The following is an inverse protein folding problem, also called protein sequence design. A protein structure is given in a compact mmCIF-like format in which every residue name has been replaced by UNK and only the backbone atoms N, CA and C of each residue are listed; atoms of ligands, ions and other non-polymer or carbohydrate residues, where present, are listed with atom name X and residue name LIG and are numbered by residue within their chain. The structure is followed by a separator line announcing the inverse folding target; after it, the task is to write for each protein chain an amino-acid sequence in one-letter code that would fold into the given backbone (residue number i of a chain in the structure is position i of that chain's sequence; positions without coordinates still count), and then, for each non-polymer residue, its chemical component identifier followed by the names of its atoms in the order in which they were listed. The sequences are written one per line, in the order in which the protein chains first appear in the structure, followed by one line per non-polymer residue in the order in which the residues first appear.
data_IF_907412283720
#
_entry.id   IF_907412283720
#
_cell.length_a   1.000
_cell.length_b   1.000
_cell.length_c   1.000
_cell.angle_alpha   90.00
_cell.angle_beta   90.00
_cell.angle_gamma   90.00
#
_symmetry.space_group_name_H-M   'P 1'
#
loop_
_entity.id
_entity.type
_entity.pdbx_description
1 polymer ?
#
# COMPACT_ATOMS: atom_id res chain seq x y z
N UNK A 1 -9.10 2.43 -2.04
CA UNK A 1 -7.75 2.10 -2.46
C UNK A 1 -7.21 3.26 -2.95
N UNK A 2 -5.59 2.83 -2.65
CA UNK A 2 -4.51 4.48 -2.74
C UNK A 2 -2.92 4.03 -3.51
N UNK A 3 -2.56 5.17 -3.26
CA UNK A 3 -1.60 5.01 -3.83
C UNK A 3 -0.68 6.53 -3.86
N UNK A 4 0.93 6.48 -4.31
CA UNK A 4 1.73 7.30 -3.71
C UNK A 4 1.61 8.65 -4.08
N UNK A 5 0.61 9.17 -4.30
CA UNK A 5 -0.15 10.12 -4.24
C UNK A 5 -0.60 11.16 -3.54
N UNK A 6 -0.92 9.85 -2.31
CA UNK A 6 -1.34 10.51 -0.46
C UNK A 6 0.18 10.30 -0.10
N UNK A 7 1.63 10.03 -0.07
CA UNK A 7 2.61 10.39 0.11
C UNK A 7 3.77 11.50 -0.29
N UNK A 8 2.77 12.01 -0.95
CA UNK A 8 3.77 13.33 -1.21
C UNK A 8 4.03 14.22 -0.81
N UNK A 9 3.12 14.79 0.39
CA UNK A 9 3.26 15.92 1.41
C UNK A 9 4.16 15.07 2.22
N UNK A 10 4.42 13.86 2.23
CA UNK A 10 5.65 13.26 3.21
C UNK A 10 7.22 13.08 2.44
N UNK A 11 7.26 13.51 1.49
CA UNK A 11 8.44 13.98 0.63
C UNK A 11 8.91 12.80 -0.10
N UNK A 12 8.05 11.48 -0.19
CA UNK A 12 8.13 10.92 -0.97
C UNK A 12 7.03 11.00 -2.51
N UNK A 13 8.58 11.06 -3.22
CA UNK A 13 8.19 11.14 -5.15
C UNK A 13 7.28 9.98 -5.94
N UNK A 14 5.81 10.94 -5.85
CA UNK A 14 4.80 9.59 -6.98
C UNK A 14 6.02 9.29 -7.97
N UNK A 15 4.82 8.73 -9.00
CA UNK A 15 5.63 8.00 -9.91
C UNK A 15 5.21 8.86 -11.81
N UNK A 16 4.02 9.50 -11.28
CA UNK A 16 3.49 9.06 -12.70
C UNK A 16 3.02 10.85 -13.39
N UNK A 17 3.59 11.65 -11.63
CA UNK A 17 3.16 13.38 -11.30
C UNK A 17 4.45 13.92 -12.41
N UNK A 18 4.28 15.39 -12.22
CA UNK A 18 4.67 16.49 -13.48
C UNK A 18 6.43 15.96 -12.99
N UNK A 19 7.19 15.99 -11.74
CA UNK A 19 8.12 15.30 -11.25
C UNK A 19 8.33 13.81 -11.14
N UNK A 20 7.32 13.03 -11.18
CA UNK A 20 7.17 11.65 -10.77
C UNK A 20 8.25 11.11 -11.45
N UNK A 21 8.64 9.82 -10.62
CA UNK A 21 10.04 8.98 -10.94
C UNK A 21 9.45 8.61 -12.11
N UNK A 22 9.01 7.91 -13.51
CA UNK A 22 8.81 7.73 -14.54
C UNK A 22 8.35 8.70 -15.77
N UNK A 23 7.93 9.99 -14.95
CA UNK A 23 7.80 11.20 -15.92
C UNK A 23 9.19 11.47 -16.10
N UNK A 24 10.20 11.75 -15.08
CA UNK A 24 11.95 12.28 -15.41
C UNK A 24 12.22 11.13 -16.05
N UNK A 25 11.89 9.84 -15.74
CA UNK A 25 13.28 9.02 -16.86
C UNK A 25 12.72 8.70 -18.02
N UNK A 26 11.27 9.35 -18.68
CA UNK A 26 10.66 9.24 -19.57
C UNK A 26 11.40 10.84 -20.56
N UNK A 27 11.61 11.77 -19.73
CA UNK A 27 12.47 12.48 -20.33
C UNK A 27 13.70 12.79 -20.24
N UNK A 28 14.61 11.19 -19.75
CA UNK A 28 15.73 11.44 -19.59
C UNK A 28 16.37 12.22 -18.30
N UNK A 29 15.04 12.71 -17.97
CA UNK A 29 16.26 13.43 -16.93
C UNK A 29 16.18 12.61 -15.65
N UNK A 30 17.24 13.06 -14.58
CA UNK A 30 17.24 12.25 -13.66
C UNK A 30 16.35 12.57 -12.64
N UNK A 31 16.01 11.14 -11.75
CA UNK A 31 14.83 10.88 -10.86
C UNK A 31 14.71 12.10 -9.86
N UNK A 32 14.37 13.21 -9.06
CA UNK A 32 14.72 14.01 -7.91
C UNK A 32 14.88 13.01 -7.17
N UNK A 33 15.83 13.58 -6.22
CA UNK A 33 16.39 12.60 -5.10
C UNK A 33 15.04 12.89 -4.08
N UNK A 34 15.03 11.83 -3.27
CA UNK A 34 13.96 11.35 -2.08
C UNK A 34 14.57 12.21 -1.08
N UNK A 35 14.00 13.45 -0.73
CA UNK A 35 14.49 14.38 0.31
C UNK A 35 14.46 14.21 1.90
N UNK A 36 13.48 12.81 1.99
CA UNK A 36 12.95 12.27 3.22
C UNK A 36 14.00 10.98 3.46
N UNK A 37 14.35 10.68 4.58
CA UNK A 37 15.13 9.69 4.86
C UNK A 37 14.60 8.55 6.00
N UNK A 38 13.31 9.53 6.72
CA UNK A 38 12.25 8.39 7.32
C UNK A 38 10.73 9.07 7.67
N UNK A 39 10.14 8.86 6.30
CA UNK A 39 8.91 10.01 6.16
C UNK A 39 7.75 9.76 7.05
N UNK A 40 7.11 10.22 7.41
CA UNK A 40 6.26 10.73 8.52
C UNK A 40 4.83 10.26 8.25
N UNK A 41 4.06 9.27 8.27
CA UNK A 41 2.57 9.09 7.84
C UNK A 41 1.78 10.54 7.78
N UNK A 42 1.32 11.13 6.32
CA UNK A 42 0.60 12.22 6.07
C UNK A 42 -0.63 12.34 6.82
N UNK A 43 -1.45 13.67 6.70
CA UNK A 43 -2.74 14.02 7.24
C UNK A 43 -3.99 12.89 6.95
N UNK A 44 -3.62 12.62 5.28
CA UNK A 44 -4.08 11.53 4.28
C UNK A 44 -4.70 10.01 5.43
N UNK A 45 -3.08 9.84 5.37
CA UNK A 45 -2.95 8.59 6.18
C UNK A 45 -3.53 8.25 7.91
N UNK A 46 -3.26 9.39 8.65
CA UNK A 46 -3.68 9.68 9.65
C UNK A 46 -5.26 10.21 10.04
N UNK A 47 -5.82 10.66 9.13
CA UNK A 47 -7.35 10.71 8.89
C UNK A 47 -7.59 8.46 8.33
N UNK A 48 -7.65 8.42 7.46
CA UNK A 48 -7.62 6.75 7.25
C UNK A 48 -7.87 6.33 8.77
N UNK A 49 -6.78 6.16 9.97
CA UNK A 49 -6.64 5.43 10.97
C UNK A 49 -8.03 6.18 11.79
N UNK A 50 -7.94 7.36 11.63
CA UNK A 50 -9.41 7.94 12.67
C UNK A 50 -10.95 7.12 11.97
N UNK A 51 -10.93 7.45 10.76
CA UNK A 51 -11.96 6.51 10.05
C UNK A 51 -12.40 5.35 9.94
N UNK A 52 -11.18 4.30 10.12
CA UNK A 52 -11.21 3.29 10.51
C UNK A 52 -11.46 2.84 11.79
N UNK A 53 -11.52 3.69 12.94
CA UNK A 53 -12.14 3.85 14.37
C UNK A 53 -12.91 4.13 14.57
N UNK A 54 -13.67 4.85 13.60
CA UNK A 54 -14.93 5.24 13.73
C UNK A 54 -16.44 4.64 12.65
N UNK A 55 -15.46 3.53 12.20
CA UNK A 55 -16.31 2.22 11.33
C UNK A 55 -16.55 3.04 10.14
N UNK A 56 -16.03 4.16 9.29
CA UNK A 56 -16.70 4.74 8.28
C UNK A 56 -15.85 3.81 7.08
N UNK A 57 -14.32 3.70 7.76
CA UNK A 57 -13.36 2.75 6.46
C UNK A 57 -13.16 1.43 6.84
N UNK A 58 -13.72 0.68 6.48
CA UNK A 58 -13.92 -0.65 6.52
C UNK A 58 -12.60 -1.91 6.37
N UNK A 59 -11.95 -1.12 5.25
CA UNK A 59 -10.90 -2.17 4.62
C UNK A 59 -9.82 -1.18 3.55
N UNK A 60 -8.70 -1.03 4.17
CA UNK A 60 -7.72 -0.24 2.69
C UNK A 60 -6.77 -1.35 2.14
N UNK A 61 -7.22 -1.22 0.76
CA UNK A 61 -6.15 -1.80 -0.37
C UNK A 61 -5.55 -0.42 -0.94
N UNK A 62 -3.64 -1.03 -0.54
CA UNK A 62 -2.91 0.19 -1.07
C UNK A 62 -1.81 -0.74 -1.95
N UNK A 63 -1.60 0.39 -3.22
CA UNK A 63 -0.42 -0.35 -4.06
C UNK A 63 1.12 0.88 -3.30
N UNK A 64 0.96 1.09 -2.38
CA UNK A 64 2.36 1.82 -2.11
C UNK A 64 3.19 0.83 -1.32
N UNK A 65 4.37 0.83 -1.28
CA UNK A 65 5.36 0.34 -0.69
C UNK A 65 6.40 1.04 0.42
N UNK A 66 5.41 2.02 0.76
CA UNK A 66 6.31 3.00 1.78
C UNK A 66 6.41 2.47 2.86
N UNK A 67 5.72 1.39 3.54
CA UNK A 67 5.03 0.88 5.01
C UNK A 67 4.30 2.51 5.93
N UNK A 68 3.92 3.29 5.49
CA UNK A 68 3.86 4.61 6.05
C UNK A 68 2.35 3.96 6.85
N UNK A 69 1.33 3.34 6.19
CA UNK A 69 0.22 3.18 6.25
C UNK A 69 0.15 2.08 7.67
N UNK A 70 1.10 1.00 7.87
CA UNK A 70 1.60 0.35 8.95
C UNK A 70 1.92 1.32 10.45
N UNK A 71 2.50 2.05 9.67
CA UNK A 71 3.54 3.17 10.70
C UNK A 71 2.77 4.40 11.35
N UNK A 72 1.06 4.76 10.64
CA UNK A 72 0.00 5.32 11.39
C UNK A 72 -0.25 4.81 12.82
N UNK A 73 -0.65 3.32 11.86
CA UNK A 73 -1.15 2.45 13.27
C UNK A 73 -2.49 1.67 12.31
N UNK A 74 -2.55 1.96 11.48
CA UNK A 74 -3.40 0.80 10.29
C UNK A 74 -3.03 -0.19 10.89
N UNK A 75 -4.67 -1.01 11.58
CA UNK A 75 -4.73 -2.66 11.74
C UNK A 75 -4.10 -3.28 10.71
N UNK A 76 -3.25 -4.21 11.02
CA UNK A 76 -2.78 -5.46 9.97
C UNK A 76 -3.86 -6.38 9.40
N UNK A 77 -4.80 -6.50 10.27
CA UNK A 77 -6.02 -7.52 10.00
C UNK A 77 -7.42 -6.28 9.05
N UNK A 78 -7.11 -4.88 8.47
CA UNK A 78 -8.11 -3.92 8.01
C UNK A 78 -7.12 -3.49 6.14
N UNK A 79 -5.93 -3.68 6.39
CA UNK A 79 -4.91 -3.53 4.86
C UNK A 79 -4.53 -4.51 4.14
N UNK A 80 -4.59 -4.62 2.53
CA UNK A 80 -3.84 -5.45 2.26
C UNK A 80 -3.06 -4.45 1.13
N UNK A 81 -1.74 -4.92 1.28
CA UNK A 81 -0.26 -4.10 0.19
C UNK A 81 -0.03 -4.77 -0.78
N UNK A 82 -0.79 -4.55 -1.80
CA UNK A 82 -0.43 -5.55 -3.17
C UNK A 82 0.48 -5.26 -3.76
N UNK A 83 1.43 -4.55 -3.51
CA UNK A 83 3.32 -4.44 -4.07
C UNK A 83 3.99 -4.50 -3.09
N UNK A 84 3.25 -5.12 -1.82
CA UNK A 84 4.49 -5.24 -0.42
C UNK A 84 4.85 -4.34 0.13
N UNK A 85 5.84 -4.36 1.51
CA UNK A 85 5.89 -3.60 1.92
C UNK A 85 7.42 -3.30 2.05
N UNK A 86 8.24 -2.25 2.07
CA UNK A 86 9.75 -1.87 1.98
C UNK A 86 10.15 -2.31 3.37
N UNK A 87 9.49 -2.29 5.11
CA UNK A 87 9.77 -2.16 5.77
C UNK A 87 9.55 -4.21 5.81
N UNK A 88 9.05 -4.58 5.06
CA UNK A 88 8.86 -6.26 5.52
C UNK A 88 9.89 -7.29 4.15
N UNK A 89 9.88 -8.07 5.27
CA UNK A 89 10.75 -9.54 4.31
C UNK A 89 10.07 -10.88 4.30
N UNK A 90 9.90 -11.64 3.65
CA UNK A 90 8.96 -12.87 4.00
C UNK A 90 9.81 -14.16 3.43
N UNK A 91 10.09 -15.35 4.26
CA UNK A 91 10.15 -16.81 3.78
C UNK A 91 9.79 -17.67 2.68
N UNK A 92 10.38 -17.41 1.22
CA UNK A 92 9.44 -18.31 -0.11
C UNK A 92 9.30 -19.93 0.94
N UNK A 93 9.74 -20.17 1.82
CA UNK A 93 9.02 -21.67 1.80
C UNK A 93 8.20 -22.00 2.97
N UNK A 94 8.24 -20.88 3.77
CA UNK A 94 6.52 -21.12 4.76
C UNK A 94 5.89 -19.99 4.73
N UNK A 95 6.49 -19.03 4.03
CA UNK A 95 5.31 -17.58 4.33
C UNK A 95 5.66 -17.02 4.97
N UNK A 96 6.20 -17.21 5.88
CA UNK A 96 6.35 -16.59 7.36
C UNK A 96 6.88 -15.04 7.15
N UNK A 97 6.38 -13.80 7.78
CA UNK A 97 6.42 -12.65 7.43
C UNK A 97 7.53 -12.05 8.52
N UNK A 98 8.64 -10.62 8.34
CA UNK A 98 9.30 -9.93 9.29
C UNK A 98 8.83 -8.56 8.54
N UNK A 99 8.40 -8.16 10.29
CA UNK A 99 8.55 -6.73 9.85
C UNK A 99 9.95 -5.86 10.51
N UNK A 100 10.54 -4.82 10.03
CA UNK A 100 11.75 -4.23 10.42
C UNK A 100 11.49 -2.72 11.09
N UNK A 101 12.55 -2.40 11.05
CA UNK A 101 12.64 -1.18 11.85
C UNK A 101 12.87 0.03 10.48
N UNK A 102 13.85 -0.70 9.30
CA UNK A 102 13.62 0.58 8.59
C UNK A 102 13.44 -0.85 7.06
N UNK A 103 13.84 0.43 6.08
CA UNK A 103 13.80 -0.34 4.78
C UNK A 103 14.35 -1.53 4.85
N UNK A 104 14.18 -2.60 4.70
CA UNK A 104 14.65 -3.91 3.64
C UNK A 104 15.50 -3.92 1.97
N UNK A 105 16.56 -4.07 2.45
CA UNK A 105 17.48 -3.99 1.51
C UNK A 105 18.22 -5.57 0.82
N UNK A 106 17.52 -4.99 -0.58
CA UNK A 106 17.88 -6.10 -1.07
C UNK A 106 19.32 -6.19 -1.22
N UNK A 107 20.27 -7.59 -0.76
CA UNK A 107 21.35 -7.73 -1.25
C UNK A 107 22.01 -8.73 -2.25
N UNK A 108 20.84 -8.89 -3.09
CA UNK A 108 21.07 -9.76 -4.39
C UNK A 108 19.97 -9.10 -5.60
N UNK A 109 20.30 -8.22 -6.44
CA UNK A 109 19.36 -7.88 -7.09
C UNK A 109 18.48 -8.27 -8.34
N UNK A 110 18.81 -9.92 -8.77
CA UNK A 110 18.44 -10.65 -9.32
C UNK A 110 17.31 -11.77 -8.18
N UNK A 111 17.74 -11.89 -7.17
CA UNK A 111 16.74 -13.11 -6.42
C UNK A 111 15.94 -12.50 -5.36
N UNK A 112 15.89 -10.84 -5.22
CA UNK A 112 15.30 -10.27 -3.90
C UNK A 112 16.02 -10.75 -2.23
N UNK A 113 17.05 -11.81 -2.53
CA UNK A 113 17.43 -11.78 -1.19
C UNK A 113 17.50 -10.63 -0.11
N UNK A 114 17.76 -11.03 0.94
CA UNK A 114 17.87 -10.37 2.21
C UNK A 114 19.31 -10.33 2.84
N UNK A 115 19.53 -11.37 2.59
CA UNK A 115 20.91 -12.05 3.56
C UNK A 115 19.81 -12.52 5.01
N UNK A 116 18.91 -12.49 5.19
CA UNK A 116 18.50 -13.36 6.84
C UNK A 116 17.72 -14.30 6.18
N UNK A 117 18.46 -15.21 7.23
CA UNK A 117 17.47 -16.63 7.51
C UNK A 117 16.30 -16.72 7.81
N UNK A 118 15.53 -17.76 7.78
CA UNK A 118 14.12 -17.82 8.04
C UNK A 118 14.38 -18.44 9.77
N UNK A 119 13.18 -17.74 10.73
CA UNK A 119 13.65 -18.27 11.62
C UNK A 119 12.99 -19.60 12.38
N UNK A 120 11.79 -19.60 11.30
CA UNK A 120 10.56 -20.96 11.77
C UNK A 120 11.25 -22.11 11.97
N UNK A 121 11.05 -22.88 13.07
CA UNK A 121 12.08 -24.07 13.16
C UNK A 121 11.74 -25.04 11.82
N UNK A 122 12.89 -26.33 11.25
CA UNK A 122 13.06 -26.88 10.74
C UNK A 122 12.49 -26.30 9.02
N UNK A 123 12.70 -24.70 8.97
CA UNK A 123 11.86 -24.41 7.22
C UNK A 123 13.48 -24.16 7.09
N UNK A 124 14.56 -23.38 7.31
CA UNK A 124 15.88 -23.20 6.38
C UNK A 124 15.73 -22.82 4.86
N UNK A 125 14.99 -21.92 5.34
CA UNK A 125 14.63 -21.16 4.22
C UNK A 125 15.40 -19.55 4.53
N UNK A 126 15.43 -19.24 2.97
CA UNK A 126 15.62 -17.41 3.17
C UNK A 126 14.90 -16.24 2.99
N UNK A 127 14.70 -15.63 3.47
CA UNK A 127 13.77 -14.11 3.39
C UNK A 127 14.30 -13.44 1.83
N UNK A 128 13.40 -13.27 1.58
CA UNK A 128 13.53 -11.79 0.49
C UNK A 128 12.43 -10.53 0.82
N UNK A 129 12.81 -9.78 -0.28
CA UNK A 129 12.03 -8.18 -0.03
C UNK A 129 10.50 -8.75 -0.47
N UNK A 130 9.58 -8.13 0.19
CA UNK A 130 8.18 -8.44 0.06
C UNK A 130 8.05 -7.56 -1.37
N UNK A 131 8.63 -6.21 -1.43
CA UNK A 131 8.22 -5.49 -2.92
C UNK A 131 8.38 -6.04 -3.73
N UNK A 132 7.04 -5.77 -4.76
CA UNK A 132 6.98 -6.09 -6.32
C UNK A 132 7.97 -5.22 -7.17
N UNK A 133 8.65 -6.11 -8.27
CA UNK A 133 9.27 -5.54 -9.69
C UNK A 133 7.75 -6.11 -10.67
N UNK A 134 8.40 -5.42 -11.37
CA UNK A 134 7.70 -5.34 -12.83
C UNK A 134 7.73 -7.28 -13.06
N UNK A 135 6.20 -7.38 -13.64
CA UNK A 135 6.66 -8.74 -14.25
C UNK A 135 6.48 -10.02 -13.14
N UNK A 136 6.49 -9.20 -11.77
CA UNK A 136 6.39 -10.30 -10.47
C UNK A 136 4.84 -10.34 -10.31
N UNK A 137 4.30 -11.55 -10.27
CA UNK A 137 2.96 -11.28 -9.51
C UNK A 137 2.52 -10.56 -8.40
N UNK A 138 1.11 -10.77 -8.44
CA UNK A 138 0.51 -10.30 -6.84
C UNK A 138 0.33 -10.74 -5.89
N UNK A 139 0.49 -10.70 -4.16
CA UNK A 139 0.91 -11.69 -3.48
C UNK A 139 -0.58 -12.19 -3.32
N UNK A 140 -0.81 -13.54 -3.34
CA UNK A 140 -1.81 -14.17 -3.66
C UNK A 140 -2.89 -14.10 -2.58
N UNK A 141 -2.36 -14.02 -1.68
CA UNK A 141 -3.37 -13.93 -0.04
C UNK A 141 -3.88 -12.30 0.03
N UNK A 142 -2.82 -11.11 -0.11
CA UNK A 142 -3.27 -10.26 -0.55
C UNK A 142 -4.53 -9.64 -1.11
N UNK A 143 -4.04 -10.29 -2.63
CA UNK A 143 -4.81 -9.76 -3.85
C UNK A 143 -6.28 -11.00 -3.43
N UNK A 144 -6.44 -11.86 -2.98
CA UNK A 144 -7.55 -12.54 -2.96
C UNK A 144 -8.55 -11.70 -1.86
N UNK A 145 -7.49 -11.22 -0.78
CA UNK A 145 -8.53 -9.84 -0.03
C UNK A 145 -9.16 -9.17 -0.74
N UNK A 146 -8.34 -8.63 -1.09
CA UNK A 146 -8.21 -7.17 -1.82
C UNK A 146 -9.88 -7.14 -2.87
N UNK A 147 -9.70 -8.40 -4.06
CA UNK A 147 -10.86 -8.95 -4.39
C UNK A 147 -11.98 -9.04 -3.54
N UNK A 148 -11.83 -9.50 -2.56
CA UNK A 148 -13.85 -10.11 -1.32
C UNK A 148 -13.95 -8.65 -0.70
N UNK A 149 -13.27 -7.84 -0.64
CA UNK A 149 -13.24 -6.51 0.30
C UNK A 149 -14.27 -5.68 -0.58
N UNK A 150 -13.25 -5.60 -2.27
CA UNK A 150 -13.10 -4.67 -3.36
C UNK A 150 -15.21 -5.33 -3.89
N UNK A 151 -15.23 -6.63 -3.91
CA UNK A 151 -16.88 -7.07 -3.92
C UNK A 151 -17.92 -6.85 -3.33
N UNK A 152 -17.85 -7.07 -2.12
CA UNK A 152 -18.30 -6.69 -0.90
C UNK A 152 -19.09 -5.25 -0.36
N UNK A 153 -17.80 -4.23 -1.16
CA UNK A 153 -18.00 -2.69 -0.31
C UNK A 153 -19.31 -2.05 -1.28
N UNK A 154 -19.55 -0.99 -0.42
CA UNK A 154 -20.79 -0.29 -1.16
C UNK A 154 -19.98 1.10 -1.82
N UNK A 155 -19.28 1.60 -1.24
CA UNK A 155 -18.39 2.62 -1.91
C UNK A 155 -17.10 2.74 -1.58
N UNK A 156 -16.53 2.79 -3.13
CA UNK A 156 -14.62 2.67 -3.57
C UNK A 156 -14.23 4.18 -3.43
N UNK A 157 -13.87 4.29 -2.16
CA UNK A 157 -12.87 6.04 -2.36
C UNK A 157 -11.20 5.42 -2.81
N UNK A 158 -10.80 5.97 -4.12
CA UNK A 158 -9.42 6.17 -4.56
C UNK A 158 -8.75 7.13 -4.63
N UNK A 159 -7.64 7.12 -3.88
CA UNK A 159 -6.81 8.46 -3.36
C UNK A 159 -5.40 8.34 -4.30
N UNK A 160 -5.20 9.46 -4.61
CA UNK A 160 -3.60 9.49 -5.13
C UNK A 160 -3.26 8.33 -5.95
N UNK A 161 -4.20 7.68 -6.72
CA UNK A 161 -3.54 6.91 -8.22
C UNK A 161 -4.16 7.00 -8.99
N UNK A 162 -3.25 6.51 -10.36
CA UNK A 162 -3.44 6.94 -11.77
C UNK A 162 -4.11 5.95 -12.20
N UNK A 163 -4.12 4.51 -11.28
CA UNK A 163 -5.44 3.53 -11.98
C UNK A 163 -5.17 3.11 -13.28
N UNK A 164 -3.55 2.59 -13.21
CA UNK A 164 -3.37 1.77 -14.71
C UNK A 164 -2.54 0.44 -14.49
N UNK A 165 -1.76 0.22 -13.01
CA UNK A 165 -1.50 -1.12 -12.66
C UNK A 165 -2.39 -2.21 -12.35
N UNK A 166 -2.77 -3.20 -13.65
CA UNK A 166 -3.47 -4.28 -13.15
C UNK A 166 -2.83 -4.99 -12.66
N UNK A 167 -3.39 -6.18 -11.98
CA UNK A 167 -5.01 -6.04 -11.23
C UNK A 167 -5.46 -4.76 -10.46
N UNK A 168 -4.30 -4.04 -9.52
CA UNK A 168 -4.73 -3.51 -8.77
C UNK A 168 -5.73 -2.22 -9.14
N UNK A 169 -5.45 -1.70 -10.55
CA UNK A 169 -6.65 -0.64 -10.87
C UNK A 169 -7.98 -0.96 -11.22
N UNK A 170 -8.44 -2.60 -11.32
CA UNK A 170 -9.56 -2.85 -11.18
C UNK A 170 -10.81 -3.07 -9.98
N UNK A 171 -10.02 -3.40 -9.29
CA UNK A 171 -10.52 -3.80 -8.17
C UNK A 171 -11.48 -2.90 -7.79
N UNK A 172 -11.38 -1.57 -7.92
CA UNK A 172 -12.43 -0.64 -7.19
C UNK A 172 -13.74 -0.15 -8.30
N UNK A 173 -13.23 -0.92 -9.19
CA UNK A 173 -14.88 -1.17 -9.79
C UNK A 173 -15.55 -2.41 -9.91
N UNK A 174 -14.99 -3.65 -9.35
CA UNK A 174 -15.65 -4.90 -9.27
C UNK A 174 -16.88 -4.74 -8.46
N UNK A 175 -17.56 -4.21 -7.61
CA UNK A 175 -18.39 -4.07 -6.87
C UNK A 175 -19.57 -2.99 -7.99
N UNK A 176 -19.39 -2.34 -9.17
CA UNK A 176 -19.84 -1.75 -9.91
C UNK A 176 -21.41 -2.80 -10.69
N UNK A 177 -22.02 -3.06 -9.91
CA UNK A 177 -23.32 -3.70 -10.88
C UNK A 177 -23.50 -2.42 -12.16
N UNK A 178 -24.30 -3.19 -13.23
CA UNK A 178 -24.70 -2.56 -14.12
C UNK A 178 -25.84 -1.41 -13.51
N UNK A 179 -25.11 -0.07 -13.94
CA UNK A 179 -26.01 1.02 -13.51
C UNK A 179 -25.88 1.87 -12.55
N UNK A 180 -25.06 1.47 -11.41
CA UNK A 180 -24.44 2.05 -10.13
C UNK A 180 -23.07 2.33 -9.85
N UNK A 181 -23.35 3.75 -10.10
CA UNK A 181 -21.95 4.40 -10.10
C UNK A 181 -21.50 4.70 -8.10
N UNK A 182 -20.74 3.39 -7.96
CA UNK A 182 -20.14 3.39 -6.59
C UNK A 182 -18.79 3.62 -6.40
N UNK A 183 -18.14 4.35 -7.15
CA UNK A 183 -16.43 4.56 -6.78
C UNK A 183 -16.42 6.23 -6.90
N UNK A 184 -15.60 6.65 -6.53
CA UNK A 184 -15.15 8.18 -6.08
C UNK A 184 -13.50 7.92 -6.31
N UNK A 185 -13.06 9.09 -7.52
CA UNK A 185 -11.53 9.33 -7.28
C UNK A 185 -11.05 10.85 -7.22
N UNK A 186 -10.35 10.83 -5.71
CA UNK A 186 -9.85 11.57 -5.91
C UNK A 186 -8.28 11.49 -6.42
N UNK A 187 -8.18 12.64 -7.10
CA UNK A 187 -6.43 12.67 -7.62
C UNK A 187 -6.38 13.87 -8.91
N UNK A 188 -4.77 14.61 -8.96
CA UNK A 188 -4.67 15.48 -9.48
C UNK A 188 -5.08 15.52 -10.98
N UNK A 189 -4.80 14.07 -11.34
CA UNK A 189 -4.50 13.75 -12.94
C UNK A 189 -5.62 13.24 -13.44
N UNK A 190 -6.09 13.04 -14.56
CA UNK A 190 -7.39 11.73 -15.20
C UNK A 190 -6.73 10.43 -14.95
N UNK A 191 -7.53 9.79 -15.00
CA UNK A 191 -7.42 8.29 -14.79
C UNK A 191 -8.08 7.48 -16.04
N UNK A 192 -8.04 6.05 -16.10
CA UNK A 192 -8.73 5.53 -16.90
C UNK A 192 -10.34 4.83 -16.75
N UNK A 193 -10.30 5.17 -15.09
CA UNK A 193 -11.96 5.07 -14.61
C UNK A 193 -12.68 5.95 -14.47
N UNK A 194 -12.34 7.49 -14.93
CA UNK A 194 -13.16 9.00 -14.63
C UNK A 194 -14.32 8.83 -15.02
N UNK A 195 -14.89 8.24 -16.33
CA UNK A 195 -15.87 7.88 -16.61
C UNK A 195 -17.21 7.11 -16.03
N UNK A 196 -16.19 5.70 -15.20
CA UNK A 196 -17.00 5.10 -14.08
C UNK A 196 -17.01 5.22 -12.86
N UNK A 197 -16.65 6.72 -12.35
CA UNK A 197 -16.81 7.19 -10.96
C UNK A 197 -18.12 7.76 -10.80
N UNK A 198 -18.77 7.80 -9.34
CA UNK A 198 -19.89 8.75 -9.48
C UNK A 198 -19.61 10.02 -8.78
N UNK A 199 -18.15 10.16 -8.63
CA UNK A 199 -17.73 11.71 -8.10
C UNK A 199 -16.10 11.69 -8.67
N UNK A 200 -15.86 12.91 -9.23
CA UNK A 200 -14.12 13.11 -9.47
C UNK A 200 -13.99 14.12 -8.82
N UNK A 201 -13.08 13.85 -8.17
CA UNK A 201 -11.81 15.20 -7.20
C UNK A 201 -10.59 15.80 -7.70
N UNK A 202 -10.81 16.44 -8.76
CA UNK A 202 -9.31 17.25 -9.19
C UNK A 202 -8.64 17.73 -7.85
N UNK A 203 -8.37 17.26 -6.85
CA UNK A 203 -7.68 17.94 -6.05
C UNK A 203 -6.17 17.13 -5.46
N UNK A 204 -5.63 17.83 -3.96
CA UNK A 204 -4.81 17.15 -3.73
C UNK A 204 -5.49 16.79 -2.18
N UNK A 205 -4.83 15.10 -1.96
CA UNK A 205 -5.45 14.43 -0.74
C UNK A 205 -5.95 14.71 0.58
N UNK A 206 -4.65 15.37 0.88
CA UNK A 206 -5.03 16.42 2.26
C UNK A 206 -5.64 17.02 2.28
N UNK A 207 -6.20 17.78 0.98
CA UNK A 207 -7.33 19.24 1.22
C UNK A 207 -8.73 18.50 1.50
N UNK A 208 -8.92 17.75 0.68
CA UNK A 208 -9.47 16.51 0.61
C UNK A 208 -10.12 16.06 1.34
N UNK A 209 -9.15 15.32 2.18
CA UNK A 209 -9.76 14.55 3.90
C UNK A 209 -9.59 15.68 4.56
N UNK A 210 -9.31 16.50 4.97
CA UNK A 210 -9.34 17.67 5.71
C UNK A 210 -10.81 18.14 5.86
N UNK A 211 -11.62 18.46 4.50
CA UNK A 211 -12.78 18.97 4.40
C UNK A 211 -13.77 17.46 5.43
N UNK A 212 -13.12 16.48 4.19
CA UNK A 212 -14.25 15.30 4.88
C UNK A 212 -14.31 15.06 6.30
N UNK A 213 -13.15 15.11 6.75
CA UNK A 213 -12.89 14.98 8.73
C UNK A 213 -13.63 15.75 9.06
N UNK A 214 -13.51 17.24 8.71
CA UNK A 214 -14.74 18.44 9.27
C UNK A 214 -15.95 17.84 9.13
N UNK A 215 -16.83 17.61 7.80
CA UNK A 215 -17.92 17.38 7.59
C UNK A 215 -18.38 16.13 8.55
N UNK A 216 -17.79 15.36 8.53
CA UNK A 216 -18.11 13.84 9.80
C UNK A 216 -17.52 14.11 11.14
N UNK A 217 -17.23 15.71 11.19
CA UNK A 217 -17.03 15.92 12.52
C UNK A 217 -16.29 15.23 13.21
N UNK A 218 -15.04 15.05 12.85
CA UNK A 218 -14.09 13.73 12.93
C UNK A 218 -12.63 14.64 13.66
N UNK A 219 -11.87 14.44 14.45
CA UNK A 219 -10.80 14.61 14.78
C UNK A 219 -9.60 14.13 13.85
N UNK A 220 -8.71 14.13 13.19
CA UNK A 220 -7.43 13.84 12.48
C UNK A 220 -6.23 13.65 14.15
N UNK A 221 -5.82 12.51 14.12
CA UNK A 221 -5.18 12.28 15.15
C UNK A 221 -3.81 12.55 14.96
N UNK A 222 -3.06 13.13 15.78
CA UNK A 222 -1.77 13.85 15.59
C UNK A 222 -0.88 12.41 15.35
N UNK A 223 0.50 12.26 14.61
CA UNK A 223 0.83 10.85 14.25
C UNK A 223 1.74 11.00 15.74
N UNK A 224 2.56 9.91 16.08
CA UNK A 224 3.33 9.34 17.08
C UNK A 224 4.20 8.08 16.67
N UNK A 225 5.03 8.36 16.76
CA UNK A 225 5.64 6.83 16.58
C UNK A 225 5.84 5.91 17.52
N UNK A 226 4.77 4.47 16.92
CA UNK A 226 4.62 3.62 17.91
C UNK A 226 5.98 2.87 18.08
N UNK A 227 6.73 2.75 17.45
CA UNK A 227 8.02 2.00 17.65
C UNK A 227 7.81 0.22 17.46
N UNK A 228 7.02 0.03 16.30
CA UNK A 228 6.78 -1.25 15.69
C UNK A 228 7.60 -2.47 16.09
N UNK A 229 8.41 -1.98 15.44
CA UNK A 229 9.35 -3.01 15.18
C UNK A 229 10.08 -3.59 16.67
N UNK A 230 10.03 -2.87 17.67
CA UNK A 230 9.84 -3.39 19.26
C UNK A 230 8.49 -3.57 19.66
N UNK A 231 7.69 -3.28 19.10
CA UNK A 231 5.92 -3.82 20.32
C UNK A 231 5.95 -5.28 19.73
N UNK A 232 6.05 -6.17 20.69
CA UNK A 232 6.14 -7.41 20.90
C UNK A 232 4.26 -8.03 20.75
N UNK A 233 3.48 -6.89 20.95
CA UNK A 233 2.17 -7.36 21.13
C UNK A 233 1.69 -7.67 19.51
N UNK A 234 2.20 -5.78 19.14
CA UNK A 234 2.25 -5.30 17.65
C UNK A 234 2.40 -6.46 16.92
N UNK A 235 4.00 -6.72 17.06
CA UNK A 235 4.76 -7.96 16.14
C UNK A 235 3.80 -9.49 16.41
N UNK A 236 3.07 -9.88 17.01
CA UNK A 236 2.40 -10.85 17.56
C UNK A 236 1.02 -10.74 16.61
N UNK A 237 0.69 -9.64 16.22
CA UNK A 237 -0.59 -9.45 15.79
C UNK A 237 -0.23 -9.09 14.42
N UNK A 238 0.62 -8.66 14.00
CA UNK A 238 1.25 -8.96 12.51
C UNK A 238 1.39 -10.25 11.72
N UNK A 239 2.18 -11.21 12.98
CA UNK A 239 2.51 -12.51 12.39
C UNK A 239 0.99 -12.76 12.13
N UNK A 240 0.12 -12.87 12.84
CA UNK A 240 -1.17 -13.70 12.65
C UNK A 240 -2.12 -13.03 11.64
N UNK A 241 -2.04 -11.56 11.53
CA UNK A 241 -3.18 -10.79 11.04
C UNK A 241 -2.95 -10.31 8.87
N UNK A 242 -1.39 -10.52 9.42
CA UNK A 242 -0.78 -9.99 7.91
C UNK A 242 0.16 -10.87 7.41
N UNK A 243 -0.81 -12.35 6.70
CA UNK A 243 -0.41 -13.35 5.99
C UNK A 243 -0.20 -12.39 4.73
N UNK A 244 0.93 -12.57 3.86
CA UNK A 244 1.47 -11.72 2.55
C UNK A 244 1.31 -12.79 1.48
N UNK A 245 1.62 -14.37 1.82
CA UNK A 245 1.49 -15.36 0.67
C UNK A 245 1.28 -16.57 1.17
N UNK A 246 1.03 -17.49 0.06
CA UNK A 246 0.92 -18.86 0.45
C UNK A 246 2.28 -19.41 1.00
N UNK A 247 2.60 -20.45 1.45
CA UNK A 247 4.10 -20.94 1.71
C UNK A 247 3.71 -21.93 0.33
N UNK A 248 5.13 -22.19 0.14
CA UNK A 248 5.67 -22.84 -1.23
C UNK A 248 5.26 -21.86 -2.43
N UNK A 249 4.71 -20.77 -2.64
CA UNK A 249 4.56 -19.55 -3.57
C UNK A 249 6.42 -19.22 -4.03
N UNK A 250 7.17 -19.91 -5.15
CA UNK A 250 7.97 -19.32 -5.46
C UNK A 250 8.11 -18.38 -7.10
N UNK A 251 6.87 -18.65 -7.50
CA UNK A 251 6.43 -17.42 -9.18
C UNK A 251 6.86 -16.31 -8.53
N UNK A 252 6.43 -15.82 -7.04
CA UNK A 252 6.80 -14.56 -6.38
C UNK A 252 8.14 -13.89 -6.71
N UNK A 253 9.06 -15.14 -6.48
CA UNK A 253 10.47 -14.39 -6.77
C UNK A 253 11.08 -14.50 -8.01
N UNK A 254 11.04 -14.94 -9.05
CA UNK A 254 11.04 -15.42 -10.49
C UNK A 254 11.15 -14.07 -11.60
N UNK A 255 10.71 -12.82 -11.01
CA UNK A 255 10.69 -11.74 -12.01
C UNK A 255 12.14 -11.30 -12.16
N UNK A 256 11.99 -10.87 -13.93
CA UNK A 256 12.61 -10.29 -14.50
C UNK A 256 12.71 -8.67 -14.10
N UNK A 257 14.10 -8.09 -13.97
CA UNK A 257 13.65 -6.49 -14.33
C UNK A 257 13.09 -6.02 -15.48
#
# INVERSE_FOLDING_TARGET
MNKTGISTSAGINDFRGPTGVWTARARGIASPPQTVRNPEPTLTHMAFVELMRNNYLKFLVSQNCDGLHLKSGISTNKIAELHGNSNCEACAKCGKVYYRQGHVHNYEHKTWLTGNPCTTPNCNGRLRCTTVAFTQSMPDVCLDRAIKESQMCDLSLCMGTSMRVAPACELPAMNLNSGQKRMVIVNLQKTPYDDLCALRIFARCDDVMKMVMKELNLTIPPYTDLTLWSNAQWLKDFEQNWPFRTAGDTGWFSGDI
#
